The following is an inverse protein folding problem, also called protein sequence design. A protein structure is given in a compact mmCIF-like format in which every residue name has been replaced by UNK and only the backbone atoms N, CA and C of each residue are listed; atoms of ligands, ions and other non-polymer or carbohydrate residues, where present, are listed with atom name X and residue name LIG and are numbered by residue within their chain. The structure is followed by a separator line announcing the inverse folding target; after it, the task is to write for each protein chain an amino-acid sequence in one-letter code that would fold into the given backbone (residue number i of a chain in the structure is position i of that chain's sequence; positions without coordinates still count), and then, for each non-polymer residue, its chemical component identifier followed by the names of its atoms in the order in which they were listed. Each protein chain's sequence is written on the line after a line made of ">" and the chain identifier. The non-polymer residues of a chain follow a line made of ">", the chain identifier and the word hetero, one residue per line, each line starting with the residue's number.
data_IF_612080716727
#
_entry.id   IF_612080716727
#
_cell.length_a   1.000
_cell.length_b   1.000
_cell.length_c   1.000
_cell.angle_alpha   90.00
_cell.angle_beta   90.00
_cell.angle_gamma   90.00
#
_symmetry.space_group_name_H-M   'P 1'
#
loop_
_entity.id
_entity.type
_entity.pdbx_description
1 polymer ?
#
# COMPACT_ATOMS: atom_id res chain seq x y z
N UNK A 1 -18.37 48.16 10.81
CA UNK A 1 -16.86 46.94 11.00
C UNK A 1 -17.94 45.61 11.77
N UNK A 2 -18.11 45.04 10.91
CA UNK A 2 -18.29 43.30 10.82
C UNK A 2 -17.52 42.11 11.18
N UNK A 3 -16.67 41.87 12.32
CA UNK A 3 -15.56 41.02 12.49
C UNK A 3 -15.82 39.82 11.27
N UNK A 4 -14.95 39.59 10.61
CA UNK A 4 -15.10 38.61 9.61
C UNK A 4 -15.03 37.32 10.03
N UNK A 5 -15.48 36.17 9.50
CA UNK A 5 -15.60 34.86 10.26
C UNK A 5 -14.20 34.65 10.08
N UNK A 6 -13.68 34.44 11.40
CA UNK A 6 -12.56 33.96 11.71
C UNK A 6 -12.89 32.29 11.42
N UNK A 7 -12.00 32.05 10.49
CA UNK A 7 -12.03 30.51 9.88
C UNK A 7 -11.95 29.74 10.85
N UNK A 8 -12.96 28.90 11.31
CA UNK A 8 -12.88 27.91 12.36
C UNK A 8 -12.27 26.95 11.72
N UNK A 9 -10.95 26.35 12.08
CA UNK A 9 -10.45 25.27 11.53
C UNK A 9 -11.14 24.60 11.57
N UNK A 10 -11.45 23.72 10.85
CA UNK A 10 -12.31 22.44 10.70
C UNK A 10 -11.11 21.14 10.99
N UNK A 11 -11.86 20.79 12.14
CA UNK A 11 -10.82 19.64 13.00
C UNK A 11 -11.11 17.88 11.80
N UNK A 12 -9.91 18.55 11.15
CA UNK A 12 -9.71 17.21 10.12
C UNK A 12 -9.08 16.23 10.97
N UNK A 13 -9.93 15.18 11.14
CA UNK A 13 -9.89 13.49 11.62
C UNK A 13 -9.21 13.10 10.71
N UNK A 14 -7.82 13.17 10.64
CA UNK A 14 -7.26 12.26 9.75
C UNK A 14 -7.08 11.44 10.00
N UNK A 15 -7.06 9.85 8.64
CA UNK A 15 -6.96 8.78 9.22
C UNK A 15 -5.27 8.80 9.28
N UNK A 16 -4.90 7.67 10.20
CA UNK A 16 -3.50 7.61 10.44
C UNK A 16 -2.99 5.93 10.14
N UNK A 17 -2.17 5.64 9.32
CA UNK A 17 -1.70 4.45 8.32
C UNK A 17 0.05 3.97 8.92
N UNK A 18 0.11 2.78 9.67
CA UNK A 18 1.49 2.35 9.73
C UNK A 18 1.66 2.45 8.04
N UNK A 19 3.07 2.89 8.36
CA UNK A 19 4.03 2.24 7.00
C UNK A 19 4.48 0.81 7.26
N UNK A 20 4.39 0.47 5.50
CA UNK A 20 4.76 -1.08 5.61
C UNK A 20 6.45 -1.36 5.88
N UNK A 21 6.49 -0.57 5.46
CA UNK A 21 8.40 -0.81 5.60
C UNK A 21 8.84 -0.47 6.37
N UNK A 22 8.61 0.16 7.54
CA UNK A 22 9.02 0.58 8.84
C UNK A 22 8.32 0.82 10.18
N UNK A 23 6.64 0.56 9.62
CA UNK A 23 6.11 1.13 10.98
C UNK A 23 5.72 2.23 11.61
N UNK A 24 6.43 3.76 10.53
CA UNK A 24 6.16 4.83 11.32
C UNK A 24 4.79 5.26 10.84
N UNK A 25 4.27 6.16 11.45
CA UNK A 25 2.75 6.67 11.35
C UNK A 25 2.70 7.50 10.46
N UNK A 26 1.75 7.07 9.89
CA UNK A 26 1.32 8.08 8.25
C UNK A 26 0.50 8.83 8.10
N UNK A 27 0.04 10.17 8.45
CA UNK A 27 -1.19 10.91 8.50
C UNK A 27 -1.96 10.64 6.88
N UNK A 28 -3.50 10.55 6.47
CA UNK A 28 -4.12 10.43 5.62
C UNK A 28 -4.26 11.63 4.89
N UNK A 29 -3.45 13.05 4.50
CA UNK A 29 -3.77 14.05 3.97
C UNK A 29 -2.55 14.60 3.09
N UNK A 30 -3.30 15.15 1.98
CA UNK A 30 -2.13 15.36 0.62
C UNK A 30 -0.95 15.73 0.66
N UNK A 31 -0.29 16.25 2.17
CA UNK A 31 0.96 16.41 2.59
C UNK A 31 1.73 15.15 2.98
N UNK A 32 1.43 13.84 3.18
CA UNK A 32 2.36 13.01 3.32
C UNK A 32 2.44 12.27 1.26
N UNK A 33 3.25 12.77 0.75
CA UNK A 33 3.69 12.52 -0.78
C UNK A 33 3.54 11.05 -0.76
N UNK A 34 3.74 10.21 -0.43
CA UNK A 34 4.49 8.97 0.08
C UNK A 34 3.69 7.89 0.19
N UNK A 35 2.41 8.21 0.22
CA UNK A 35 1.19 7.06 1.18
C UNK A 35 1.47 6.24 0.85
N UNK A 36 1.46 4.94 1.15
CA UNK A 36 1.01 4.41 2.47
C UNK A 36 2.81 4.59 3.14
N UNK A 37 3.47 4.70 2.80
CA UNK A 37 4.88 5.21 2.84
C UNK A 37 5.67 6.35 3.77
N UNK A 38 6.27 6.62 4.66
CA UNK A 38 6.76 6.97 5.88
C UNK A 38 7.59 8.23 4.69
N UNK A 39 8.33 7.66 3.69
CA UNK A 39 9.37 8.47 2.74
C UNK A 39 9.42 8.03 1.21
N UNK A 40 10.07 8.40 0.53
CA UNK A 40 10.73 8.20 -0.51
C UNK A 40 11.47 6.80 -0.79
N UNK A 41 12.27 6.58 0.58
CA UNK A 41 13.11 5.65 0.67
C UNK A 41 12.15 4.37 0.93
N UNK A 42 11.56 4.32 2.04
CA UNK A 42 10.48 3.42 2.56
C UNK A 42 9.66 2.58 0.99
N UNK A 43 9.57 3.50 0.23
CA UNK A 43 8.62 3.14 -1.00
C UNK A 43 9.88 2.42 -1.92
N UNK A 44 10.91 2.85 -2.18
CA UNK A 44 11.62 2.07 -3.00
C UNK A 44 12.62 0.48 -2.36
N UNK A 45 12.49 0.61 -1.16
CA UNK A 45 13.33 -0.51 -0.22
C UNK A 45 12.37 -1.58 -0.47
N UNK A 46 10.64 -1.45 -0.43
CA UNK A 46 9.87 -2.24 -0.54
C UNK A 46 9.45 -2.53 -1.87
N UNK A 47 10.03 -2.03 -3.16
CA UNK A 47 9.86 -1.92 -4.26
C UNK A 47 11.30 -2.92 -4.63
N UNK A 48 11.97 -2.88 -3.79
CA UNK A 48 13.55 -3.72 -4.21
C UNK A 48 12.97 -5.07 -3.81
N UNK A 49 12.57 -5.13 -2.53
CA UNK A 49 11.82 -6.36 -2.12
C UNK A 49 11.17 -7.08 -2.85
N UNK A 50 10.47 -6.72 -3.61
CA UNK A 50 9.77 -7.12 -5.14
C UNK A 50 10.49 -7.63 -5.89
N UNK A 51 11.64 -7.21 -6.28
CA UNK A 51 12.19 -7.40 -7.32
C UNK A 51 13.20 -8.77 -6.80
N UNK A 52 13.65 -8.41 -5.82
CA UNK A 52 14.54 -9.44 -4.97
C UNK A 52 13.65 -10.91 -4.41
N UNK A 53 12.38 -10.76 -4.87
CA UNK A 53 11.75 -12.08 -4.75
C UNK A 53 11.54 -12.40 -2.89
N UNK A 54 11.66 -11.57 -2.45
CA UNK A 54 11.33 -11.53 -1.09
C UNK A 54 10.24 -11.19 -0.43
N UNK A 55 9.10 -11.13 -1.35
CA UNK A 55 7.91 -10.67 -1.05
C UNK A 55 6.94 -12.13 -2.11
N UNK A 56 6.85 -12.59 -1.09
CA UNK A 56 6.48 -13.76 -1.45
C UNK A 56 4.92 -14.16 -0.73
N UNK A 57 3.92 -14.56 -1.63
CA UNK A 57 2.63 -15.28 -1.48
C UNK A 57 3.05 -16.90 -1.53
N UNK A 58 3.01 -17.09 -0.07
CA UNK A 58 3.02 -19.23 -0.33
C UNK A 58 1.80 -19.49 -0.58
N UNK A 59 1.75 -20.67 -1.43
CA UNK A 59 1.08 -21.40 -2.30
C UNK A 59 0.84 -22.89 -1.63
N UNK A 60 0.03 -23.78 -2.49
CA UNK A 60 -0.24 -24.66 -2.25
C UNK A 60 1.20 -25.34 -3.21
N UNK A 61 1.88 -26.57 -2.30
CA UNK A 61 2.76 -27.37 -3.56
C UNK A 61 1.70 -27.38 -4.76
N UNK A 62 2.51 -26.93 -6.05
CA UNK A 62 1.77 -27.66 -7.33
C UNK A 62 2.25 -28.82 -7.95
N UNK A 63 1.37 -30.03 -7.63
CA UNK A 63 2.00 -31.31 -8.26
C UNK A 63 2.08 -30.90 -9.97
N UNK A 64 3.33 -30.82 -10.22
CA UNK A 64 3.91 -30.44 -11.54
C UNK A 64 3.75 -31.90 -12.52
N UNK A 65 3.43 -33.04 -11.61
CA UNK A 65 3.45 -34.29 -12.54
C UNK A 65 1.96 -34.21 -12.90
N UNK A 66 1.06 -33.63 -12.91
CA UNK A 66 -0.50 -34.15 -13.10
C UNK A 66 -0.31 -33.00 -14.22
N UNK A 67 -0.88 -33.92 -15.79
CA UNK A 67 -1.28 -33.51 -17.16
C UNK A 67 -2.65 -32.53 -17.01
N UNK A 68 -2.16 -31.02 -17.34
CA UNK A 68 -2.98 -30.10 -16.81
C UNK A 68 -4.51 -30.61 -18.09
N UNK A 69 -5.66 -30.55 -16.70
CA UNK A 69 -6.83 -31.07 -17.55
C UNK A 69 -7.72 -29.00 -18.06
N UNK A 70 -6.75 -28.60 -18.93
CA UNK A 70 -7.27 -27.30 -19.49
C UNK A 70 -7.70 -27.85 -21.13
N UNK A 71 -8.12 -28.50 -21.46
CA UNK A 71 -8.72 -28.74 -22.60
C UNK A 71 -10.40 -29.00 -22.14
N UNK A 72 -10.81 -27.28 -22.19
CA UNK A 72 -12.29 -27.33 -22.20
C UNK A 72 -12.25 -26.47 -23.88
N UNK A 73 -12.78 -27.33 -24.27
CA UNK A 73 -14.21 -27.23 -24.96
C UNK A 73 -13.81 -26.10 -26.32
N UNK A 74 -13.00 -26.61 -27.40
CA UNK A 74 -13.27 -26.26 -28.94
C UNK A 74 -14.32 -26.54 -29.46
N UNK A 75 -14.91 -25.42 -29.73
CA UNK A 75 -16.00 -25.36 -30.84
C UNK A 75 -16.57 -23.98 -30.76
#
# INVERSE_FOLDING_TARGET
>A
MYPSPSSAASSESTMTVSCPNCGAEVPWTDASEYRPFCSKRCRLIDLGQWFEESHRIPGEPVDLESPDETERDQD
#
